data_IF_998184931149
#
_entry.id   IF_998184931149
#
_cell.length_a   1.000
_cell.length_b   1.000
_cell.length_c   1.000
_cell.angle_alpha   90.00
_cell.angle_beta   90.00
_cell.angle_gamma   90.00
#
_symmetry.space_group_name_H-M   'P 1'
#
loop_
_entity.id
_entity.type
_entity.pdbx_description
1 polymer ?
#
# COMPACT_ATOMS: atom_id res chain seq x y z
N UNK A 1 -43.90 48.99 57.70
CA UNK A 1 -42.87 47.77 58.07
C UNK A 1 -43.37 47.14 57.06
N UNK A 2 -42.94 46.98 55.74
CA UNK A 2 -42.71 45.62 55.49
C UNK A 2 -41.83 45.57 53.66
N UNK A 3 -40.93 45.42 53.85
CA UNK A 3 -39.65 45.61 52.57
C UNK A 3 -40.39 44.63 51.49
N UNK A 4 -40.79 44.73 50.02
CA UNK A 4 -41.31 44.12 49.01
C UNK A 4 -40.15 44.27 48.31
N UNK A 5 -39.47 43.06 48.35
CA UNK A 5 -38.43 42.83 46.98
C UNK A 5 -38.74 42.56 45.87
N UNK A 6 -38.46 43.45 44.90
CA UNK A 6 -38.90 43.37 43.68
C UNK A 6 -37.76 42.00 43.07
N UNK A 7 -38.36 40.99 42.69
CA UNK A 7 -37.35 40.14 41.83
C UNK A 7 -37.42 40.55 40.19
N UNK A 8 -36.07 41.30 39.31
CA UNK A 8 -35.93 41.52 38.64
C UNK A 8 -36.01 40.09 37.49
N UNK A 9 -36.95 39.45 37.04
CA UNK A 9 -36.51 38.16 35.93
C UNK A 9 -36.30 38.55 35.00
N UNK A 10 -35.02 38.65 34.84
CA UNK A 10 -34.40 38.92 33.10
C UNK A 10 -34.66 37.72 32.58
N UNK A 11 -35.45 37.85 31.25
CA UNK A 11 -35.73 36.13 30.87
C UNK A 11 -34.68 36.47 29.48
N UNK A 12 -33.37 35.52 29.70
CA UNK A 12 -32.68 35.59 28.54
C UNK A 12 -33.20 34.34 27.85
N UNK A 13 -33.73 35.06 26.67
CA UNK A 13 -33.75 34.37 24.95
C UNK A 13 -32.81 33.85 24.42
N UNK A 14 -32.47 32.56 24.78
CA UNK A 14 -31.68 31.60 24.63
C UNK A 14 -32.29 31.33 22.82
N UNK A 15 -31.60 32.38 21.61
CA UNK A 15 -32.30 31.38 20.16
C UNK A 15 -31.38 30.40 20.32
N UNK A 16 -31.56 28.99 20.04
CA UNK A 16 -30.76 28.15 19.87
C UNK A 16 -31.16 28.39 18.27
N UNK A 17 -29.61 28.61 17.67
CA UNK A 17 -29.52 28.62 15.83
C UNK A 17 -29.35 27.13 15.31
N UNK A 18 -30.02 26.68 15.31
CA UNK A 18 -29.76 25.35 14.30
C UNK A 18 -29.04 24.97 13.10
N UNK A 19 -27.45 25.17 13.75
CA UNK A 19 -26.54 24.98 12.41
C UNK A 19 -26.32 23.67 11.78
N UNK A 20 -26.75 23.18 10.31
CA UNK A 20 -26.53 22.33 10.17
C UNK A 20 -25.46 22.00 9.85
N UNK A 21 -25.54 20.38 10.26
CA UNK A 21 -23.92 19.49 10.61
C UNK A 21 -23.80 18.88 9.54
N UNK A 22 -22.53 19.68 8.75
CA UNK A 22 -21.99 19.01 7.36
C UNK A 22 -21.42 17.81 7.89
N UNK A 23 -22.09 17.24 7.26
CA UNK A 23 -21.18 15.52 7.75
C UNK A 23 -20.03 15.36 6.68
N UNK A 24 -18.60 16.26 7.26
CA UNK A 24 -17.37 15.86 6.55
C UNK A 24 -17.43 14.13 6.54
N UNK A 25 -17.61 13.75 5.19
CA UNK A 25 -17.17 11.97 4.73
C UNK A 25 -15.77 12.17 5.12
N UNK A 26 -14.97 11.55 6.34
CA UNK A 26 -14.04 10.60 6.38
C UNK A 26 -13.81 9.82 5.05
N UNK A 27 -13.37 10.39 4.24
CA UNK A 27 -12.52 8.78 3.66
C UNK A 27 -11.31 8.87 4.57
N UNK A 28 -11.33 7.98 5.02
CA UNK A 28 -10.39 7.14 5.75
C UNK A 28 -9.02 6.97 5.09
N UNK A 29 -8.17 8.16 5.09
CA UNK A 29 -6.56 8.40 4.88
C UNK A 29 -5.94 6.97 6.29
N UNK A 30 -6.38 5.90 5.93
CA UNK A 30 -5.11 4.98 6.30
C UNK A 30 -4.13 4.75 6.26
N UNK A 31 -3.11 6.49 6.21
CA UNK A 31 -1.93 6.67 6.25
C UNK A 31 -1.21 5.68 7.43
N UNK A 32 -0.98 4.82 6.81
CA UNK A 32 -0.10 4.01 7.89
C UNK A 32 1.30 4.26 8.26
N UNK A 33 1.34 4.86 9.01
CA UNK A 33 2.84 5.73 10.00
C UNK A 33 4.06 4.25 9.65
N UNK A 34 4.25 3.56 8.59
CA UNK A 34 5.68 3.10 9.43
C UNK A 34 6.83 3.81 8.64
N UNK A 35 8.12 3.85 9.12
CA UNK A 35 9.22 4.50 8.87
C UNK A 35 8.90 5.02 7.13
N UNK A 36 9.88 5.96 7.03
CA UNK A 36 9.36 7.19 5.88
C UNK A 36 9.95 5.62 4.74
N UNK A 37 8.62 5.47 4.08
CA UNK A 37 8.01 4.57 2.88
C UNK A 37 8.68 5.04 1.79
N UNK A 38 9.96 5.25 0.96
CA UNK A 38 10.41 5.90 -0.02
C UNK A 38 9.56 5.30 -1.15
N UNK A 39 9.12 5.80 -1.94
CA UNK A 39 8.68 5.22 -2.93
C UNK A 39 9.94 5.68 -3.93
N UNK A 40 10.30 4.20 -4.50
CA UNK A 40 10.82 4.48 -5.97
C UNK A 40 10.45 3.57 -7.17
N UNK A 41 10.12 4.04 -7.84
CA UNK A 41 9.31 3.52 -9.35
C UNK A 41 9.96 2.89 -10.65
N UNK A 42 9.98 1.84 -11.07
CA UNK A 42 10.21 1.91 -12.43
C UNK A 42 9.19 1.30 -13.50
N UNK A 43 9.32 1.84 -14.45
CA UNK A 43 8.28 1.94 -15.39
C UNK A 43 8.86 0.57 -16.40
N UNK A 44 8.11 -0.36 -16.45
CA UNK A 44 9.03 -1.25 -17.70
C UNK A 44 7.88 -1.21 -18.93
N UNK A 45 9.22 -1.04 -19.55
CA UNK A 45 8.70 -0.33 -21.18
C UNK A 45 8.57 -2.04 -21.67
N UNK A 46 8.16 -1.96 -22.69
CA UNK A 46 7.45 -3.55 -23.85
C UNK A 46 8.87 -3.41 -24.82
N UNK A 47 9.42 -4.35 -24.53
CA UNK A 47 10.90 -4.79 -25.49
C UNK A 47 10.08 -5.44 -26.63
N UNK A 48 11.50 -5.15 -27.92
CA UNK A 48 10.55 -6.12 -29.30
C UNK A 48 10.04 -7.45 -29.14
N UNK A 49 10.40 -7.89 -28.41
CA UNK A 49 10.00 -9.14 -28.45
C UNK A 49 8.21 -9.54 -27.71
N UNK A 50 7.96 -7.86 -27.50
CA UNK A 50 6.23 -7.68 -26.98
C UNK A 50 5.93 -7.89 -25.40
N UNK A 51 7.31 -8.15 -24.86
CA UNK A 51 7.39 -8.58 -23.13
C UNK A 51 7.75 -7.32 -22.23
N UNK A 52 7.28 -7.36 -21.19
CA UNK A 52 7.89 -6.07 -20.29
C UNK A 52 8.76 -6.92 -19.30
N UNK A 53 9.71 -6.19 -18.91
CA UNK A 53 11.03 -6.88 -18.07
C UNK A 53 10.99 -5.56 -17.18
N UNK A 54 11.06 -6.34 -16.13
CA UNK A 54 11.42 -5.47 -14.37
C UNK A 54 12.61 -6.42 -13.84
N UNK A 55 13.38 -5.76 -13.00
CA UNK A 55 14.62 -6.31 -12.06
C UNK A 55 13.97 -5.67 -10.48
N UNK A 56 14.37 -6.58 -9.84
CA UNK A 56 13.92 -5.75 -8.40
C UNK A 56 15.18 -7.19 -7.76
N UNK A 57 15.33 -6.02 -6.43
CA UNK A 57 15.89 -6.71 -5.08
C UNK A 57 15.01 -7.01 -3.77
N UNK A 58 15.47 -8.06 -3.31
CA UNK A 58 14.31 -8.24 -2.00
C UNK A 58 15.79 -8.20 -0.79
N UNK A 59 15.17 -7.43 0.66
CA UNK A 59 15.95 -7.38 2.02
C UNK A 59 16.01 -6.97 2.43
N UNK A 60 16.25 -7.02 3.54
CA UNK A 60 16.72 -6.17 5.02
C UNK A 60 14.82 -5.42 4.99
N UNK A 61 14.15 -5.84 4.82
CA UNK A 61 13.00 -5.58 4.90
C UNK A 61 12.44 -3.94 3.83
N UNK A 62 12.86 -4.30 2.38
CA UNK A 62 12.66 -3.64 1.30
C UNK A 62 12.71 -4.57 0.24
N UNK A 63 12.14 -3.87 -0.59
CA UNK A 63 11.95 -4.39 -2.08
C UNK A 63 12.49 -2.85 -2.95
N UNK A 64 13.25 -3.21 -4.14
CA UNK A 64 14.13 -2.21 -4.66
C UNK A 64 14.21 -2.28 -5.89
N UNK A 65 13.41 -1.72 -7.17
CA UNK A 65 12.11 -0.45 -7.10
C UNK A 65 11.07 -1.37 -6.06
N UNK A 66 10.64 -0.84 -5.25
CA UNK A 66 9.01 -1.37 -4.80
C UNK A 66 7.87 -0.61 -5.42
N UNK A 67 8.17 -0.12 -6.25
CA UNK A 67 6.59 0.33 -7.11
C UNK A 67 7.12 -0.11 -8.82
N UNK A 68 6.26 -0.93 -9.04
CA UNK A 68 6.49 -1.29 -10.63
C UNK A 68 5.73 -0.84 -11.58
N UNK A 69 5.62 -0.03 -12.75
CA UNK A 69 4.36 0.13 -13.58
C UNK A 69 4.41 -0.61 -14.77
N UNK A 70 3.24 -1.28 -15.13
CA UNK A 70 3.36 -2.19 -16.60
C UNK A 70 1.99 -1.95 -16.94
N UNK A 71 2.51 -2.40 -18.45
CA UNK A 71 0.84 -2.12 -19.10
C UNK A 71 0.05 -3.44 -19.03
N UNK A 72 -1.32 -3.20 -19.43
CA UNK A 72 -2.21 -4.33 -19.59
C UNK A 72 -2.37 -5.36 -20.72
N UNK A 73 -2.76 -6.66 -20.22
CA UNK A 73 -2.37 -7.59 -21.24
C UNK A 73 -0.99 -7.65 -22.14
N UNK A 74 -0.21 -7.46 -21.57
CA UNK A 74 1.13 -7.48 -21.77
C UNK A 74 1.94 -8.51 -21.11
N UNK A 75 2.55 -9.90 -21.47
CA UNK A 75 3.36 -10.81 -20.58
C UNK A 75 4.69 -9.53 -19.65
N UNK A 76 4.85 -9.44 -18.35
CA UNK A 76 5.61 -9.25 -17.83
C UNK A 76 6.63 -10.66 -17.60
N UNK A 77 8.10 -10.33 -17.46
CA UNK A 77 9.20 -10.62 -16.66
C UNK A 77 9.75 -10.61 -15.86
N UNK A 78 9.29 -10.37 -14.53
CA UNK A 78 9.86 -9.70 -13.01
C UNK A 78 11.18 -10.43 -12.94
N UNK A 79 12.22 -10.41 -13.31
CA UNK A 79 13.82 -10.90 -12.49
C UNK A 79 13.77 -10.38 -10.98
N UNK A 80 14.07 -11.39 -9.95
CA UNK A 80 13.94 -10.45 -8.53
C UNK A 80 15.25 -11.82 -7.81
N UNK A 81 15.58 -11.25 -7.20
CA UNK A 81 17.03 -12.01 -6.38
C UNK A 81 16.88 -11.39 -4.57
N UNK A 82 17.31 -11.90 -3.85
CA UNK A 82 17.60 -11.79 -2.69
C UNK A 82 19.18 -10.93 -2.69
N UNK A 83 18.66 -9.90 -1.73
CA UNK A 83 20.24 -9.20 -1.31
C UNK A 83 20.58 -10.10 -0.40
N UNK A 84 22.36 -9.93 -0.04
CA UNK A 84 22.95 -10.32 0.81
C UNK A 84 21.96 -10.62 2.24
N UNK A 85 22.72 -11.44 2.99
CA UNK A 85 21.81 -11.44 4.30
C UNK A 85 20.91 -13.54 4.70
N UNK A 86 21.27 -13.33 6.21
CA UNK A 86 20.30 -14.64 6.52
C UNK A 86 18.71 -14.92 6.43
N UNK A 87 18.51 -13.80 6.77
CA UNK A 87 16.95 -13.58 7.13
C UNK A 87 16.49 -14.19 5.68
N UNK A 88 15.30 -15.14 6.09
CA UNK A 88 14.05 -15.46 4.90
C UNK A 88 13.29 -14.09 4.78
N UNK A 89 13.21 -13.88 3.11
CA UNK A 89 12.02 -13.40 2.54
C UNK A 89 11.25 -13.89 1.19
N UNK A 90 10.18 -13.67 1.44
CA UNK A 90 9.66 -13.82 -0.32
C UNK A 90 9.27 -12.87 -1.12
N UNK A 91 8.12 -12.69 -1.81
CA UNK A 91 7.45 -11.90 -2.95
C UNK A 91 6.18 -12.69 -2.82
N UNK A 92 5.12 -11.77 -3.00
CA UNK A 92 3.69 -11.92 -2.60
C UNK A 92 2.95 -11.38 -3.63
N UNK A 93 2.26 -11.75 -4.34
CA UNK A 93 1.06 -10.87 -5.08
C UNK A 93 -0.42 -11.60 -4.76
N UNK A 94 -1.14 -11.14 -4.53
CA UNK A 94 -2.63 -11.66 -4.71
C UNK A 94 -3.92 -11.37 -5.48
N UNK A 95 -3.92 -11.33 -6.73
CA UNK A 95 -4.61 -10.46 -7.19
C UNK A 95 -4.99 -11.59 -8.41
N UNK A 96 -5.52 -12.67 -8.66
CA UNK A 96 -5.92 -13.96 -9.15
C UNK A 96 -6.78 -13.36 -10.31
N UNK A 97 -7.54 -12.29 -10.38
CA UNK A 97 -8.82 -11.93 -11.20
C UNK A 97 -8.00 -11.05 -12.03
N UNK A 98 -6.96 -10.48 -12.00
CA UNK A 98 -6.13 -9.37 -12.54
C UNK A 98 -4.75 -10.06 -13.13
N UNK A 99 -4.65 -11.93 -12.77
CA UNK A 99 -3.54 -12.15 -13.86
C UNK A 99 -2.40 -12.21 -12.65
N UNK A 100 -2.32 -11.74 -11.88
CA UNK A 100 -1.41 -11.34 -10.52
C UNK A 100 -1.65 -12.10 -9.65
N UNK A 101 -1.19 -13.45 -9.24
CA UNK A 101 -1.00 -14.53 -7.96
C UNK A 101 0.29 -15.48 -8.23
N UNK A 102 1.22 -15.11 -7.13
CA UNK A 102 1.92 -15.49 -7.37
C UNK A 102 2.85 -15.10 -5.90
N UNK A 103 3.52 -16.33 -4.99
CA UNK A 103 4.01 -16.68 -3.69
C UNK A 103 5.66 -17.19 -3.62
N UNK A 104 6.71 -16.19 -4.02
CA UNK A 104 8.01 -17.36 -4.54
C UNK A 104 9.13 -16.68 -2.89
N UNK A 105 9.76 -17.83 -2.65
CA UNK A 105 10.86 -17.28 -1.61
C UNK A 105 11.40 -17.12 -2.37
N UNK A 106 12.73 -16.10 -1.74
CA UNK A 106 13.64 -15.58 -2.72
C UNK A 106 14.89 -15.94 -2.34
N UNK A 107 15.57 -16.08 -3.55
CA UNK A 107 17.17 -16.73 -3.18
C UNK A 107 18.35 -15.44 -3.39
N UNK A 108 18.97 -16.09 -3.22
CA UNK A 108 20.59 -15.55 -3.67
C UNK A 108 20.59 -15.06 -4.93
N UNK A 109 20.64 -16.30 -5.51
CA UNK A 109 20.34 -16.36 -7.34
C UNK A 109 19.12 -15.81 -7.92
N UNK A 110 19.25 -15.18 -9.23
CA UNK A 110 18.20 -14.46 -9.94
C UNK A 110 16.65 -15.67 -10.04
N UNK A 111 15.54 -15.24 -9.43
CA UNK A 111 14.83 -15.93 -9.67
C UNK A 111 14.04 -15.23 -11.01
N UNK A 112 12.90 -15.77 -12.14
CA UNK A 112 12.03 -14.77 -13.08
C UNK A 112 10.26 -15.19 -12.51
N UNK A 113 10.13 -14.32 -12.23
CA UNK A 113 8.04 -14.69 -11.90
C UNK A 113 7.42 -14.45 -13.56
N UNK A 114 6.95 -15.10 -14.54
CA UNK A 114 6.01 -14.67 -15.21
C UNK A 114 4.56 -14.37 -14.96
N UNK A 115 4.02 -13.10 -15.59
CA UNK A 115 2.47 -13.69 -15.37
C UNK A 115 2.08 -12.07 -16.58
N UNK A 116 0.91 -12.34 -17.25
CA UNK A 116 0.30 -11.17 -17.72
C UNK A 116 -1.16 -10.50 -16.72
N UNK A 117 -0.79 -9.08 -16.80
CA UNK A 117 -1.62 -8.20 -15.77
C UNK A 117 -3.37 -8.16 -17.34
N UNK A 118 -4.03 -8.99 -16.62
CA UNK A 118 -5.85 -8.30 -17.20
C UNK A 118 -5.98 -7.58 -16.65
N UNK A 119 -6.46 -6.65 -15.36
CA UNK A 119 -6.91 -5.15 -14.99
C UNK A 119 -6.03 -4.41 -14.71
N UNK A 120 -6.53 -3.04 -15.41
CA UNK A 120 -5.64 -1.81 -14.65
C UNK A 120 -5.88 -2.02 -13.11
N UNK A 121 -4.83 -1.19 -12.65
CA UNK A 121 -5.60 -1.28 -10.98
C UNK A 121 -3.96 -1.32 -10.23
N UNK A 122 -4.08 -1.13 -9.22
CA UNK A 122 -2.69 -0.67 -8.13
C UNK A 122 -2.59 -2.17 -7.11
N UNK A 123 -2.13 -3.21 -7.19
CA UNK A 123 -1.80 -4.92 -7.12
C UNK A 123 -0.68 -4.33 -5.66
N UNK A 124 -1.20 -5.08 -4.49
CA UNK A 124 0.36 -4.56 -3.62
C UNK A 124 1.18 -6.24 -3.70
N UNK A 125 2.48 -6.04 -3.59
CA UNK A 125 3.40 -6.89 -3.47
C UNK A 125 3.83 -6.87 -1.58
N UNK A 126 4.27 -7.93 -1.04
CA UNK A 126 4.47 -7.69 0.24
C UNK A 126 5.56 -9.02 0.71
N UNK A 127 5.84 -9.34 1.81
CA UNK A 127 7.05 -10.10 2.45
C UNK A 127 5.74 -10.58 3.68
N UNK A 128 5.27 -11.97 3.84
CA UNK A 128 4.76 -11.98 4.85
C UNK A 128 5.44 -13.19 6.31
N UNK A 129 6.99 -13.04 5.94
CA UNK A 129 7.57 -13.83 6.57
C UNK A 129 7.68 -13.15 8.32
N UNK A 130 8.19 -14.10 9.03
CA UNK A 130 8.61 -13.13 10.51
C UNK A 130 9.48 -13.83 11.49
N UNK A 131 9.82 -13.56 12.13
CA UNK A 131 11.21 -14.04 12.63
C UNK A 131 10.40 -14.08 14.46
N UNK A 132 10.07 -15.59 14.47
CA UNK A 132 9.14 -15.87 15.53
C UNK A 132 8.30 -15.17 15.42
N UNK A 133 7.66 -14.92 17.13
CA UNK A 133 6.45 -14.00 17.61
C UNK A 133 6.99 -12.44 17.06
N UNK A 134 7.94 -11.79 16.26
CA UNK A 134 8.53 -10.56 16.10
C UNK A 134 7.05 -9.82 14.89
N UNK A 135 7.24 -8.62 14.93
CA UNK A 135 6.12 -8.33 13.30
C UNK A 135 7.16 -9.00 12.13
N UNK A 136 5.63 -9.34 11.30
CA UNK A 136 6.04 -9.72 9.91
C UNK A 136 6.74 -8.82 9.40
N UNK A 137 7.86 -9.02 8.15
CA UNK A 137 8.27 -8.30 7.14
C UNK A 137 7.76 -6.65 6.67
N UNK A 138 6.37 -7.33 6.31
CA UNK A 138 5.79 -6.15 5.61
C UNK A 138 5.51 -5.22 6.76
N UNK A 139 5.03 -5.58 8.07
CA UNK A 139 4.67 -4.76 9.41
C UNK A 139 6.47 -3.61 9.53
N UNK A 140 6.88 -4.29 8.85
CA UNK A 140 8.35 -3.32 8.90
C UNK A 140 8.53 -2.62 7.63
N UNK A 141 7.73 -2.76 6.58
CA UNK A 141 7.51 -1.89 5.58
C UNK A 141 8.03 -2.45 4.26
N UNK A 142 8.69 -4.23 4.62
CA UNK A 142 8.78 -5.05 3.28
C UNK A 142 7.67 -5.44 2.10
N UNK A 143 7.05 -3.71 1.65
CA UNK A 143 6.23 -4.11 1.18
C UNK A 143 5.86 -3.44 -0.59
N UNK A 144 5.25 -3.01 -1.76
CA UNK A 144 5.29 -2.41 -2.15
C UNK A 144 3.61 -2.51 -3.58
N UNK A 145 3.99 -1.83 -4.75
CA UNK A 145 3.08 -1.87 -5.61
C UNK A 145 3.28 -2.50 -6.85
N UNK A 146 2.38 -3.18 -7.57
CA UNK A 146 2.56 -3.82 -9.31
C UNK A 146 1.23 -2.65 -9.60
N UNK A 147 1.84 -1.11 -10.38
CA UNK A 147 0.68 -0.26 -10.72
C UNK A 147 0.38 -0.97 -12.53
N UNK A 148 -1.05 -1.60 -12.58
CA UNK A 148 -1.00 -2.14 -14.29
C UNK A 148 -1.72 -0.76 -14.80
N UNK A 149 -1.19 -0.12 -16.42
CA UNK A 149 -1.95 0.62 -16.84
C UNK A 149 -2.12 0.22 -18.08
N UNK A 150 -2.83 1.07 -19.32
CA UNK A 150 -2.75 0.84 -20.08
C UNK A 150 -1.45 1.06 -21.27
#
# INVERSE_FOLDING_TARGET
MKNFKYYFVMMVLLVFGTLPAYAADKEGDQSHKHGTWQEKRFVAAVDADGIQRAEMVGGDYFYDPNYIIVKVNIPVELKIKKSAGYVPHNLIAKAPEAGIDFNIDLKGDPQTIKFTPTKIGKYPIYCDKSLLWFKTHREKGMEGLIEVVE
#
